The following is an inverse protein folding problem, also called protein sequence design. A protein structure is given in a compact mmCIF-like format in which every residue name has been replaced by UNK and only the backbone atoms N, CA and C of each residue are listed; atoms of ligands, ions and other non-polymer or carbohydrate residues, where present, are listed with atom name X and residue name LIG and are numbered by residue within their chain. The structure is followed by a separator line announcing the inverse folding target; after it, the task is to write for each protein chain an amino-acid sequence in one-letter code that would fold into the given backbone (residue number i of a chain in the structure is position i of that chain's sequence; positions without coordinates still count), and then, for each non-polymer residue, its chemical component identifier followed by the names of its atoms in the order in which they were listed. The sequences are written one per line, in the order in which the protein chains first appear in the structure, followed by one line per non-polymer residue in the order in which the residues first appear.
data_IF_189330103162
#
_entry.id   IF_189330103162
#
_cell.length_a   1.000
_cell.length_b   1.000
_cell.length_c   1.000
_cell.angle_alpha   90.00
_cell.angle_beta   90.00
_cell.angle_gamma   90.00
#
_symmetry.space_group_name_H-M   'P 1'
#
loop_
_entity.id
_entity.type
_entity.pdbx_description
1 polymer ?
#
# COMPACT_ATOMS: atom_id res chain seq x y z
N UNK A 1 74.81 -9.43 34.75
CA UNK A 1 73.70 -8.79 34.45
C UNK A 1 73.63 -8.39 32.91
N UNK A 2 74.53 -9.25 32.21
CA UNK A 2 74.27 -8.83 30.93
C UNK A 2 72.45 -10.16 30.18
N UNK A 3 72.33 -11.08 31.04
CA UNK A 3 71.49 -11.96 30.56
C UNK A 3 69.87 -11.76 30.87
N UNK A 4 69.74 -10.57 31.58
CA UNK A 4 68.32 -9.97 31.93
C UNK A 4 67.92 -9.28 30.80
N UNK A 5 68.64 -8.59 30.24
CA UNK A 5 68.15 -7.32 29.00
C UNK A 5 67.79 -8.21 27.99
N UNK A 6 68.13 -9.46 27.67
CA UNK A 6 68.11 -9.80 26.71
C UNK A 6 66.62 -10.64 26.63
N UNK A 7 66.13 -11.06 28.21
CA UNK A 7 64.60 -11.23 28.27
C UNK A 7 63.58 -9.65 28.62
N UNK A 8 64.18 -8.57 29.05
CA UNK A 8 63.09 -7.92 28.70
C UNK A 8 62.96 -6.94 27.50
N UNK A 9 63.41 -6.88 26.23
CA UNK A 9 63.59 -6.59 24.81
C UNK A 9 62.50 -7.57 24.08
N UNK A 10 61.75 -8.45 24.26
CA UNK A 10 60.60 -9.43 23.78
C UNK A 10 59.57 -8.69 24.08
N UNK A 11 59.56 -8.79 25.70
CA UNK A 11 58.91 -8.61 26.77
C UNK A 11 57.81 -7.23 26.56
N UNK A 12 58.90 -5.80 25.98
CA UNK A 12 58.35 -4.95 26.16
C UNK A 12 58.09 -4.54 24.44
N UNK A 13 58.34 -5.49 23.16
CA UNK A 13 57.80 -5.59 21.70
C UNK A 13 56.76 -6.13 22.07
N UNK A 14 56.21 -7.29 22.94
CA UNK A 14 55.05 -8.15 23.19
C UNK A 14 53.87 -7.30 23.87
N UNK A 15 54.22 -6.47 24.79
CA UNK A 15 53.31 -5.30 25.55
C UNK A 15 53.06 -4.15 23.93
N UNK A 16 54.02 -3.71 23.63
CA UNK A 16 53.73 -2.63 22.38
C UNK A 16 52.84 -3.55 21.17
N UNK A 17 53.09 -4.36 21.37
CA UNK A 17 52.17 -5.17 20.08
C UNK A 17 50.66 -5.38 20.48
N UNK A 18 50.55 -5.99 21.96
CA UNK A 18 49.00 -6.00 22.95
C UNK A 18 48.39 -4.53 22.67
N UNK A 19 48.79 -3.56 23.13
CA UNK A 19 48.99 -2.25 23.22
C UNK A 19 48.36 -1.50 21.75
N UNK A 20 48.92 -1.85 21.03
CA UNK A 20 48.69 -1.43 19.99
C UNK A 20 47.74 -2.41 18.89
N UNK A 21 47.16 -3.31 19.45
CA UNK A 21 45.98 -4.24 18.55
C UNK A 21 44.68 -3.62 18.89
N UNK A 22 44.89 -3.37 20.29
CA UNK A 22 43.63 -2.55 20.68
C UNK A 22 43.16 -1.41 20.50
N UNK A 23 44.05 -0.50 19.85
CA UNK A 23 43.81 0.80 19.04
C UNK A 23 43.85 0.68 18.04
N UNK A 24 42.96 -0.03 17.27
CA UNK A 24 42.66 -0.46 15.83
C UNK A 24 41.45 -0.80 16.21
N UNK A 25 40.59 -1.00 17.11
CA UNK A 25 39.19 -1.54 17.25
C UNK A 25 38.09 -0.32 17.71
N UNK A 26 38.54 0.76 17.39
CA UNK A 26 37.54 1.70 17.21
C UNK A 26 37.45 2.26 16.23
N UNK A 27 36.73 1.40 15.15
CA UNK A 27 36.20 1.95 14.16
C UNK A 27 34.78 2.86 14.81
N UNK A 28 34.91 4.04 14.34
CA UNK A 28 33.57 5.03 14.55
C UNK A 28 32.53 4.70 14.52
N UNK A 29 31.69 4.17 15.34
CA UNK A 29 30.41 3.40 15.38
C UNK A 29 29.42 4.76 15.54
N UNK A 30 29.95 5.92 15.14
CA UNK A 30 29.51 7.09 15.38
C UNK A 30 29.05 7.72 13.64
N UNK A 31 29.12 6.60 12.87
CA UNK A 31 28.54 6.90 11.42
C UNK A 31 27.70 6.19 10.78
N UNK A 32 27.41 5.16 11.63
CA UNK A 32 25.96 4.70 11.07
C UNK A 32 24.94 4.89 12.28
N UNK A 33 24.51 6.10 12.05
CA UNK A 33 22.89 6.13 12.39
C UNK A 33 22.36 5.57 10.85
N UNK A 34 22.35 4.55 11.03
CA UNK A 34 21.26 3.11 10.99
C UNK A 34 20.19 4.07 11.51
N UNK A 35 19.98 4.58 10.58
CA UNK A 35 18.21 5.09 9.90
C UNK A 35 17.62 3.60 10.03
N UNK A 36 17.05 3.67 11.47
CA UNK A 36 16.53 2.19 12.09
C UNK A 36 15.27 2.71 10.77
N UNK A 37 15.19 1.52 9.86
CA UNK A 37 14.14 1.53 8.37
C UNK A 37 12.89 1.30 9.88
N UNK A 38 12.15 1.87 9.85
CA UNK A 38 11.05 1.97 10.54
C UNK A 38 9.74 0.97 10.10
N UNK A 39 10.28 -0.07 9.37
CA UNK A 39 9.38 -0.74 8.34
C UNK A 39 9.82 -2.59 9.00
N UNK A 40 9.21 -3.70 9.14
CA UNK A 40 9.52 -4.98 9.57
C UNK A 40 9.65 -5.98 7.89
N UNK A 41 9.20 -5.82 7.32
CA UNK A 41 8.90 -6.24 5.69
C UNK A 41 8.88 -5.37 4.58
N UNK A 42 10.02 -5.92 3.82
CA UNK A 42 10.07 -5.06 2.56
C UNK A 42 9.93 -5.89 1.51
N UNK A 43 9.18 -5.78 -0.07
CA UNK A 43 8.76 -6.77 -1.02
C UNK A 43 8.51 -5.51 -2.39
N UNK A 44 9.87 -6.17 -3.23
CA UNK A 44 9.41 -5.82 -4.82
C UNK A 44 8.71 -6.57 -5.54
N UNK A 45 7.33 -6.20 -6.44
CA UNK A 45 7.13 -7.06 -7.53
C UNK A 45 6.19 -7.71 -6.98
N UNK A 46 4.79 -6.85 -6.16
CA UNK A 46 3.79 -7.95 -5.26
C UNK A 46 2.82 -8.49 -6.41
N UNK A 47 2.29 -9.55 -6.24
CA UNK A 47 1.16 -10.26 -6.91
C UNK A 47 0.47 -11.05 -5.94
N UNK A 48 -0.67 -10.66 -4.99
CA UNK A 48 -1.17 -11.05 -4.30
C UNK A 48 -2.49 -11.72 -4.45
N UNK A 49 -2.54 -12.78 -4.29
CA UNK A 49 -4.20 -13.38 -4.10
C UNK A 49 -4.79 -13.72 -3.12
N UNK A 50 -6.08 -12.89 -2.71
CA UNK A 50 -6.36 -13.15 -0.84
C UNK A 50 -8.03 -13.48 -1.43
N UNK A 51 -8.43 -14.77 -0.47
CA UNK A 51 -9.70 -15.35 -0.21
C UNK A 51 -10.12 -15.27 0.64
N UNK A 52 -11.66 -15.09 0.44
CA UNK A 52 -12.91 -14.92 1.51
C UNK A 52 -13.06 -16.05 2.28
N UNK A 53 -13.74 -16.25 3.70
CA UNK A 53 -14.03 -16.90 4.54
C UNK A 53 -14.68 -18.59 3.55
N UNK A 54 -15.24 -18.10 2.61
CA UNK A 54 -15.69 -19.55 1.78
C UNK A 54 -14.36 -19.90 0.99
N UNK A 55 -13.08 -19.85 0.77
CA UNK A 55 -12.32 -19.83 0.10
C UNK A 55 -12.39 -19.66 -1.71
N UNK A 56 -13.24 -18.73 -1.70
CA UNK A 56 -13.45 -17.57 -2.95
C UNK A 56 -12.84 -16.75 -3.17
N UNK A 57 -12.10 -16.04 -4.34
CA UNK A 57 -11.00 -14.91 -4.58
C UNK A 57 -11.90 -13.74 -4.25
N UNK A 58 -11.29 -13.41 -3.07
CA UNK A 58 -11.90 -11.94 -2.96
C UNK A 58 -11.19 -10.91 -3.64
N UNK A 59 -10.39 -10.98 -3.78
CA UNK A 59 -9.38 -9.67 -4.80
C UNK A 59 -8.05 -10.12 -4.76
N UNK A 60 -7.55 -9.40 -6.03
CA UNK A 60 -5.85 -9.33 -6.33
C UNK A 60 -5.50 -8.38 -6.11
N UNK A 61 -3.70 -8.06 -5.43
CA UNK A 61 -3.61 -7.57 -5.39
C UNK A 61 -2.07 -6.91 -6.38
N UNK A 62 -1.55 -6.13 -6.98
CA UNK A 62 -0.61 -6.53 -8.17
C UNK A 62 0.40 -4.99 -7.40
N UNK A 63 1.63 -4.52 -7.20
CA UNK A 63 2.33 -3.53 -6.79
C UNK A 63 3.40 -3.37 -7.54
N UNK A 64 4.23 -2.22 -7.52
CA UNK A 64 5.58 -2.05 -7.92
C UNK A 64 6.27 -2.46 -6.52
N UNK A 65 6.02 -2.24 -5.28
CA UNK A 65 6.32 -1.56 -3.93
C UNK A 65 5.57 -2.08 -2.90
N UNK A 66 6.01 -2.60 -1.90
CA UNK A 66 5.36 -2.96 -0.53
C UNK A 66 6.56 -2.68 0.37
N UNK A 67 6.20 -2.04 1.82
CA UNK A 67 6.65 -1.41 2.64
C UNK A 67 5.35 -2.18 4.20
N UNK A 68 5.71 -2.72 4.99
CA UNK A 68 5.48 -2.89 5.95
C UNK A 68 5.73 -2.40 7.02
N UNK A 69 4.76 -2.11 8.15
CA UNK A 69 5.40 -1.40 9.07
C UNK A 69 4.92 -2.03 10.41
N UNK A 70 5.68 -1.82 11.54
CA UNK A 70 5.42 -2.74 13.29
C UNK A 70 4.12 -2.01 13.49
N UNK A 71 3.40 -1.07 12.92
CA UNK A 71 1.61 -0.29 13.49
C UNK A 71 0.71 -1.21 12.60
N UNK A 72 1.35 -2.63 11.89
CA UNK A 72 -0.11 -3.33 11.32
C UNK A 72 -0.52 -2.17 10.15
N UNK A 73 0.12 -1.51 9.48
CA UNK A 73 0.33 -0.16 8.05
C UNK A 73 0.88 -0.88 6.66
N UNK A 74 0.35 -1.37 5.44
CA UNK A 74 1.39 -2.15 4.85
C UNK A 74 1.22 -0.40 3.88
N UNK A 75 1.79 -0.46 3.39
CA UNK A 75 2.68 1.03 2.04
C UNK A 75 3.02 0.11 0.82
N UNK A 76 1.91 0.42 -0.40
CA UNK A 76 2.14 -0.15 -1.20
C UNK A 76 2.11 1.00 -2.64
N UNK A 77 3.34 0.91 -3.79
CA UNK A 77 3.08 1.67 -5.00
C UNK A 77 2.57 0.88 -6.04
N UNK A 78 1.73 2.24 -6.93
CA UNK A 78 1.38 1.45 -8.13
C UNK A 78 0.36 0.46 -8.00
N UNK A 79 -0.49 0.46 -6.85
CA UNK A 79 -1.19 -0.81 -7.02
C UNK A 79 -2.29 -0.59 -8.35
N UNK A 80 -2.41 -2.03 -8.72
CA UNK A 80 -3.37 -2.83 -9.60
C UNK A 80 -4.18 -3.43 -8.57
N UNK A 81 -5.35 -3.56 -8.37
CA UNK A 81 -6.84 -4.26 -7.68
C UNK A 81 -7.51 -4.42 -8.61
N UNK A 82 -8.15 -5.80 -8.41
CA UNK A 82 -9.23 -6.70 -9.21
C UNK A 82 -10.20 -7.30 -7.78
N UNK A 83 -11.12 -6.56 -7.90
CA UNK A 83 -12.39 -7.12 -7.07
C UNK A 83 -13.23 -8.01 -7.16
N UNK A 84 -13.50 -9.15 -6.85
CA UNK A 84 -13.74 -10.30 -7.17
C UNK A 84 -15.55 -10.35 -6.78
N UNK A 85 -16.89 -10.38 -7.49
CA UNK A 85 -17.77 -10.68 -7.25
C UNK A 85 -18.54 -11.74 -7.92
N UNK A 86 -18.92 -12.83 -6.69
CA UNK A 86 -19.47 -14.35 -7.76
C UNK A 86 -18.33 -14.92 -8.97
N UNK A 87 -17.00 -14.94 -8.49
CA UNK A 87 -15.95 -15.64 -8.94
C UNK A 87 -15.80 -14.52 -10.28
N UNK A 88 -16.69 -13.19 -10.77
CA UNK A 88 -16.04 -12.05 -11.64
C UNK A 88 -15.46 -11.09 -11.13
N UNK A 89 -14.71 -10.78 -11.53
CA UNK A 89 -13.68 -9.40 -11.77
C UNK A 89 -14.57 -8.06 -12.40
N UNK A 90 -15.29 -7.84 -11.95
CA UNK A 90 -15.57 -6.71 -13.15
C UNK A 90 -15.18 -5.28 -12.35
N UNK A 91 -14.85 -5.17 -11.43
CA UNK A 91 -13.93 -3.90 -10.82
C UNK A 91 -12.49 -4.01 -10.92
N UNK A 92 -11.66 -2.81 -11.59
CA UNK A 92 -9.98 -2.77 -11.77
C UNK A 92 -10.03 -1.48 -11.16
N UNK A 93 -8.67 -1.53 -10.02
CA UNK A 93 -8.48 -0.06 -9.50
C UNK A 93 -7.08 0.01 -9.98
N UNK A 94 -6.61 1.34 -10.21
CA UNK A 94 -5.47 1.63 -9.99
C UNK A 94 -4.97 3.30 -9.58
N UNK A 95 -3.76 3.30 -8.77
CA UNK A 95 -3.65 4.38 -8.30
C UNK A 95 -2.16 4.57 -8.10
N UNK A 96 -1.68 5.88 -8.19
CA UNK A 96 0.50 6.16 -7.36
C UNK A 96 0.47 5.31 -6.15
N UNK A 97 -0.31 5.35 -5.42
CA UNK A 97 0.32 4.49 -4.04
C UNK A 97 -1.12 4.36 -2.92
N UNK A 98 -1.02 3.41 -2.12
CA UNK A 98 -1.82 3.00 -1.20
C UNK A 98 -1.54 2.28 0.22
N UNK A 99 -2.55 2.63 0.75
CA UNK A 99 -2.43 1.81 2.48
C UNK A 99 -3.63 1.13 2.98
N UNK A 100 -3.17 0.02 3.06
CA UNK A 100 -3.70 -1.31 3.86
C UNK A 100 -3.18 -1.40 5.19
N UNK A 101 -4.13 -0.96 5.86
CA UNK A 101 -4.64 -1.31 7.51
C UNK A 101 -5.75 -2.04 7.72
N UNK A 102 -5.87 -2.47 9.23
CA UNK A 102 -6.50 -3.08 10.16
C UNK A 102 -7.08 -1.92 10.91
N UNK A 103 -9.02 -2.03 10.64
CA UNK A 103 -9.44 -1.30 11.75
C UNK A 103 -10.37 -1.95 12.63
N UNK A 104 -9.94 -1.68 14.16
CA UNK A 104 -10.97 -2.53 15.23
C UNK A 104 -12.39 -1.95 15.44
N UNK A 105 -12.16 -1.06 14.75
CA UNK A 105 -13.33 0.16 15.26
C UNK A 105 -14.75 0.10 14.85
N UNK A 106 -14.74 -1.11 14.81
CA UNK A 106 -15.90 -1.43 13.78
C UNK A 106 -17.09 -2.77 15.38
N UNK A 107 -18.63 -2.52 15.25
CA UNK A 107 -19.02 -3.45 16.10
C UNK A 107 -18.97 -5.27 15.72
N UNK A 108 -18.45 -4.81 14.14
CA UNK A 108 -18.41 -6.71 13.81
C UNK A 108 -17.05 -6.66 13.78
N UNK A 109 -16.28 -6.25 14.23
CA UNK A 109 -14.66 -6.92 14.24
C UNK A 109 -13.56 -5.80 13.50
N UNK A 110 -12.73 -6.57 13.21
CA UNK A 110 -11.63 -5.80 12.56
C UNK A 110 -11.93 -5.97 11.09
N UNK A 111 -11.75 -4.92 10.86
CA UNK A 111 -12.10 -4.50 9.37
C UNK A 111 -10.89 -4.07 8.16
N UNK A 112 -10.70 -4.77 7.77
CA UNK A 112 -9.42 -4.47 6.03
C UNK A 112 -9.94 -3.50 5.49
N UNK A 113 -9.42 -2.26 5.60
CA UNK A 113 -9.44 -1.00 4.28
C UNK A 113 -8.02 -0.88 3.44
N UNK A 114 -8.37 -0.76 2.29
CA UNK A 114 -7.64 -0.45 1.23
C UNK A 114 -7.88 1.24 1.12
N UNK A 115 -7.20 2.16 1.78
CA UNK A 115 -6.80 3.40 0.96
C UNK A 115 -5.81 3.32 -0.16
N UNK A 116 -6.70 4.11 -1.41
CA UNK A 116 -5.93 4.60 -2.61
C UNK A 116 -5.37 6.38 -2.62
N UNK A 117 -4.42 6.41 -3.20
CA UNK A 117 -3.91 7.68 -2.91
C UNK A 117 -3.10 8.33 -4.46
N UNK A 118 -3.89 9.22 -4.83
CA UNK A 118 -3.28 9.83 -6.09
C UNK A 118 -3.57 9.46 -7.42
N UNK A 119 -4.35 10.08 -8.32
CA UNK A 119 -4.56 9.55 -9.85
C UNK A 119 -5.48 8.29 -9.43
N UNK A 120 -6.58 8.14 -8.91
CA UNK A 120 -7.06 6.94 -8.35
C UNK A 120 -8.55 6.81 -9.58
N UNK A 121 -8.20 5.55 -9.93
CA UNK A 121 -8.87 5.41 -11.48
C UNK A 121 -9.55 4.13 -11.08
N UNK A 122 -10.77 3.61 -11.03
CA UNK A 122 -12.06 2.73 -10.97
C UNK A 122 -12.73 2.79 -12.46
N UNK A 123 -12.68 1.38 -12.53
CA UNK A 123 -12.93 0.62 -14.36
C UNK A 123 -13.78 -0.24 -13.65
N UNK A 124 -14.95 0.09 -14.14
CA UNK A 124 -16.45 -1.72 -13.99
C UNK A 124 -16.80 -1.50 -15.48
N UNK A 125 -16.73 -2.87 -15.98
CA UNK A 125 -17.49 -3.50 -17.07
C UNK A 125 -18.09 -4.45 -16.98
N UNK A 126 -19.57 -3.99 -16.98
CA UNK A 126 -20.75 -4.65 -17.27
C UNK A 126 -20.71 -6.15 -18.20
N UNK A 127 -21.66 -7.28 -18.11
CA UNK A 127 -22.24 -7.38 -19.31
C UNK A 127 -22.25 -7.39 -20.29
N UNK A 128 -23.00 -6.33 -20.42
CA UNK A 128 -23.78 -5.81 -21.72
C UNK A 128 -21.99 -4.97 -22.46
N UNK A 129 -21.13 -5.28 -21.66
CA UNK A 129 -20.09 -3.84 -22.46
C UNK A 129 -20.18 -2.41 -21.61
N UNK A 130 -21.32 -2.35 -21.11
CA UNK A 130 -20.97 -0.60 -21.00
C UNK A 130 -20.12 -0.69 -19.94
N UNK A 131 -19.57 0.87 -19.95
CA UNK A 131 -17.64 0.99 -19.27
C UNK A 131 -18.21 2.26 -18.31
N UNK A 132 -17.96 2.02 -17.21
CA UNK A 132 -17.86 2.73 -16.29
C UNK A 132 -16.78 3.30 -15.49
N UNK A 133 -16.24 4.35 -15.58
CA UNK A 133 -14.67 4.80 -15.22
C UNK A 133 -15.24 5.94 -13.72
N UNK A 134 -14.43 5.74 -12.46
CA UNK A 134 -14.79 6.74 -11.92
C UNK A 134 -13.12 7.33 -11.50
N UNK A 135 -13.13 8.91 -11.36
CA UNK A 135 -11.61 9.30 -11.02
C UNK A 135 -11.86 10.14 -9.73
N UNK A 136 -10.45 10.03 -9.10
CA UNK A 136 -10.84 10.83 -7.68
C UNK A 136 -8.80 10.79 -7.49
N UNK A 137 -8.49 11.92 -6.04
CA UNK A 137 -7.52 11.55 -5.69
C UNK A 137 -7.24 10.94 -4.39
N UNK A 138 -8.59 10.24 -3.91
CA UNK A 138 -8.48 9.70 -2.43
C UNK A 138 -8.71 8.72 -2.73
N UNK A 139 -9.10 7.42 -2.36
CA UNK A 139 -10.34 6.41 -2.41
C UNK A 139 -10.47 5.64 -1.20
N UNK A 140 -11.35 5.12 -0.04
CA UNK A 140 -11.48 4.44 0.71
C UNK A 140 -12.09 3.10 0.05
N UNK A 141 -11.66 1.77 0.16
CA UNK A 141 -12.17 0.37 -0.01
C UNK A 141 -12.37 0.13 1.16
N UNK A 142 -13.64 -0.45 1.47
CA UNK A 142 -14.11 -1.30 2.77
C UNK A 142 -14.26 -2.76 2.00
N UNK A 143 -13.21 -3.61 2.13
CA UNK A 143 -13.27 -4.70 1.73
C UNK A 143 -14.81 -5.88 2.09
N UNK A 144 -14.76 -6.15 3.64
CA UNK A 144 -16.03 -6.29 4.26
C UNK A 144 -17.27 -6.07 3.85
N UNK A 145 -17.19 -5.22 3.73
CA UNK A 145 -18.73 -4.47 3.34
C UNK A 145 -19.07 -4.16 1.90
N UNK A 146 -18.10 -4.45 1.01
CA UNK A 146 -17.97 -4.12 -0.57
C UNK A 146 -18.07 -3.05 -1.14
N UNK A 147 -17.55 -2.01 -0.32
CA UNK A 147 -18.06 -0.42 -0.48
C UNK A 147 -16.91 0.40 -0.40
N UNK A 148 -17.00 1.78 -1.55
CA UNK A 148 -15.75 2.43 -1.97
C UNK A 148 -16.37 4.10 -1.41
N UNK A 149 -15.44 4.85 -0.71
CA UNK A 149 -16.07 5.81 -0.39
C UNK A 149 -14.85 7.09 -0.34
N UNK A 150 -14.89 8.32 -0.53
CA UNK A 150 -14.22 9.06 -0.98
C UNK A 150 -14.94 10.93 -0.36
N UNK A 151 -14.74 11.78 -0.08
CA UNK A 151 -14.70 12.69 0.59
C UNK A 151 -14.45 14.28 -0.58
N UNK A 152 -13.33 13.60 -1.53
CA UNK A 152 -12.54 14.64 -2.68
C UNK A 152 -13.80 14.57 -4.06
N UNK A 153 -13.03 15.57 -4.52
CA UNK A 153 -13.92 15.61 -6.06
C UNK A 153 -13.70 14.45 -6.79
N UNK A 154 -14.58 14.07 -7.59
CA UNK A 154 -15.11 12.68 -7.92
C UNK A 154 -15.77 12.96 -9.61
N UNK A 155 -15.16 12.29 -10.57
CA UNK A 155 -15.82 12.46 -11.47
C UNK A 155 -16.32 11.23 -11.97
N UNK A 156 -17.07 10.67 -12.55
CA UNK A 156 -17.56 9.56 -13.02
C UNK A 156 -18.40 9.70 -14.66
N UNK A 157 -17.77 8.59 -15.05
CA UNK A 157 -18.08 8.56 -16.64
C UNK A 157 -18.38 7.35 -16.85
N UNK A 158 -19.06 7.45 -18.08
CA UNK A 158 -20.13 6.05 -18.65
C UNK A 158 -20.46 6.17 -20.45
N UNK A 159 -20.66 5.59 -20.75
CA UNK A 159 -20.83 5.53 -22.30
C UNK A 159 -21.71 6.72 -22.96
N UNK A 160 -22.22 7.58 -21.72
CA UNK A 160 -23.47 8.47 -22.43
C UNK A 160 -23.17 9.78 -21.60
N UNK A 161 -22.58 9.52 -19.97
CA UNK A 161 -22.94 11.09 -19.24
C UNK A 161 -21.46 10.94 -18.71
N UNK A 162 -21.38 12.26 -18.17
CA UNK A 162 -20.39 12.86 -17.47
C UNK A 162 -20.39 13.22 -16.37
N UNK A 163 -20.47 12.87 -15.32
CA UNK A 163 -20.88 13.75 -13.48
C UNK A 163 -19.75 13.94 -12.72
N UNK A 164 -19.64 15.03 -11.95
CA UNK A 164 -18.88 15.43 -10.90
C UNK A 164 -19.25 15.61 -9.44
N UNK A 165 -18.79 15.67 -8.71
CA UNK A 165 -19.13 15.91 -7.44
C UNK A 165 -18.24 16.17 -6.58
N UNK A 166 -18.59 16.65 -5.03
CA UNK A 166 -17.61 16.17 -4.32
C UNK A 166 -18.18 14.97 -2.91
N UNK A 167 -17.80 14.37 -2.87
CA UNK A 167 -17.53 12.77 -2.45
C UNK A 167 -18.74 11.79 -2.77
N UNK A 168 -18.25 10.88 -2.15
CA UNK A 168 -18.82 9.67 -3.35
C UNK A 168 -18.80 8.57 -2.45
N UNK A 169 -20.34 7.51 -1.98
CA UNK A 169 -20.35 6.55 -1.71
C UNK A 169 -20.75 5.65 -2.78
N UNK A 170 -20.08 4.30 -2.81
CA UNK A 170 -20.77 3.21 -3.86
C UNK A 170 -20.61 1.68 -2.82
N UNK A 171 -21.56 1.34 -3.42
CA UNK A 171 -21.98 -0.54 -2.66
C UNK A 171 -22.01 -0.84 -4.33
N UNK A 172 -20.64 -1.72 -3.56
CA UNK A 172 -20.41 -3.02 -4.99
C UNK A 172 -21.44 -3.90 -5.15
N UNK A 173 -21.95 -4.40 -4.18
CA UNK A 173 -22.71 -5.49 -4.04
C UNK A 173 -24.11 -5.12 -4.86
N UNK A 174 -24.45 -3.67 -4.48
CA UNK A 174 -25.84 -3.48 -5.08
C UNK A 174 -26.02 -2.68 -6.06
N UNK A 175 -23.96 -2.59 -6.86
CA UNK A 175 -24.15 -1.81 -7.99
C UNK A 175 -24.38 -0.30 -7.92
N UNK A 176 -24.62 0.34 -6.76
CA UNK A 176 -25.12 1.58 -6.35
C UNK A 176 -23.99 2.98 -6.53
N UNK A 177 -24.51 3.97 -7.00
CA UNK A 177 -23.89 4.69 -7.03
C UNK A 177 -24.38 6.03 -6.02
N UNK A 178 -24.01 6.87 -5.13
CA UNK A 178 -24.39 7.90 -4.30
C UNK A 178 -23.55 9.23 -4.39
N UNK A 179 -24.01 10.22 -5.35
CA UNK A 179 -23.02 11.80 -5.12
C UNK A 179 -23.38 12.44 -4.26
N UNK A 180 -22.67 12.53 -3.33
CA UNK A 180 -23.23 13.60 -2.45
C UNK A 180 -23.46 14.79 -2.27
N UNK A 181 -22.48 15.54 -3.32
CA UNK A 181 -22.76 17.14 -3.06
C UNK A 181 -21.99 17.93 -4.10
N UNK A 182 -22.73 19.00 -4.66
CA UNK A 182 -22.44 19.98 -5.80
C UNK A 182 -22.08 18.95 -7.24
N UNK A 183 -22.95 18.23 -7.55
CA UNK A 183 -23.60 17.43 -8.22
C UNK A 183 -23.86 18.41 -10.03
N UNK A 184 -22.65 17.84 -10.45
CA UNK A 184 -23.04 18.28 -11.89
C UNK A 184 -23.27 17.05 -12.74
N UNK A 185 -23.61 17.23 -14.36
CA UNK A 185 -23.89 16.53 -14.80
C UNK A 185 -24.26 16.78 -16.14
N UNK A 186 -22.93 16.09 -17.68
CA UNK A 186 -23.45 15.96 -18.88
C UNK A 186 -24.06 15.01 -19.81
N UNK A 187 -25.34 14.95 -20.39
CA UNK A 187 -25.50 13.60 -21.35
C UNK A 187 -25.21 14.36 -22.28
N UNK A 188 -24.75 13.38 -23.04
CA UNK A 188 -24.73 12.84 -24.43
C UNK A 188 -25.31 11.47 -25.19
N UNK A 189 -26.28 12.09 -25.80
CA UNK A 189 -27.48 10.94 -26.62
C UNK A 189 -26.57 10.13 -27.48
N UNK A 190 -26.79 9.06 -27.49
CA UNK A 190 -25.89 8.10 -28.60
C UNK A 190 -25.94 8.49 -30.10
N UNK A 191 -25.16 8.76 -31.05
CA UNK A 191 -25.31 9.28 -32.20
C UNK A 191 -26.19 7.79 -33.49
N UNK A 192 -27.34 8.12 -33.34
CA UNK A 192 -27.75 6.93 -34.15
C UNK A 192 -27.49 7.03 -35.34
#
# INVERSE_FOLDING_TARGET
MQRLSLLLIPAVIAIALFLGFESTSTRDESDLEITRLNYDAYSEGINSVLYDESGNISYTLQASRQVHFSNDVTEIESPFIRLFQEGKSPWKLIANSGRISTSSAGPDGARQLIDLIGNVEVHNLDEFGNSLVISTEFLSIDLDSNSLETEEAVKVVTDNTEQTSIGMYADLNQKTILLIKDIRGNYEPPQQ
#
